data_IF_924511496297
#
_entry.id   IF_924511496297
#
_cell.length_a   1.000
_cell.length_b   1.000
_cell.length_c   1.000
_cell.angle_alpha   90.00
_cell.angle_beta   90.00
_cell.angle_gamma   90.00
#
_symmetry.space_group_name_H-M   'P 1'
#
loop_
_entity.id
_entity.type
_entity.pdbx_description
1 polymer ?
#
# COMPACT_ATOMS: atom_id res chain seq x y z
N UNK A 1 -20.66 -17.59 4.68
CA UNK A 1 -21.99 -17.54 4.18
C UNK A 1 -21.70 -16.31 2.55
N UNK A 2 -21.52 -17.53 1.46
CA UNK A 2 -21.49 -16.77 -0.22
C UNK A 2 -22.57 -17.20 -0.19
N UNK A 3 -23.59 -16.28 -0.77
CA UNK A 3 -24.97 -16.42 -1.57
C UNK A 3 -24.23 -16.68 -3.02
N UNK A 4 -24.25 -17.16 -3.74
CA UNK A 4 -23.92 -17.05 -5.00
C UNK A 4 -25.71 -17.02 -6.05
N UNK A 5 -25.78 -15.80 -6.48
CA UNK A 5 -27.27 -15.64 -7.50
C UNK A 5 -26.77 -16.18 -8.89
N UNK A 6 -26.77 -17.21 -9.25
CA UNK A 6 -27.16 -16.86 -11.07
C UNK A 6 -28.56 -16.21 -11.26
N UNK A 7 -28.24 -15.39 -11.76
CA UNK A 7 -29.48 -14.31 -11.74
C UNK A 7 -29.49 -13.85 -13.32
N UNK A 8 -29.76 -14.87 -14.31
CA UNK A 8 -30.31 -14.30 -15.91
C UNK A 8 -31.40 -13.34 -15.36
N UNK A 9 -31.34 -12.02 -16.01
CA UNK A 9 -32.81 -10.92 -15.82
C UNK A 9 -33.63 -11.05 -14.96
N UNK A 10 -33.61 -9.82 -14.02
CA UNK A 10 -34.49 -9.65 -12.50
C UNK A 10 -34.07 -8.12 -11.95
N UNK A 11 -35.42 -7.72 -11.96
CA UNK A 11 -36.20 -6.64 -11.26
C UNK A 11 -34.65 -6.03 -9.87
N UNK A 12 -34.07 -4.71 -10.20
CA UNK A 12 -33.53 -3.90 -9.06
C UNK A 12 -33.32 -4.28 -7.90
N UNK A 13 -34.64 -4.98 -7.39
CA UNK A 13 -35.02 -5.19 -6.08
C UNK A 13 -34.47 -6.38 -5.45
N UNK A 14 -34.02 -7.33 -6.61
CA UNK A 14 -33.33 -8.64 -6.05
C UNK A 14 -31.83 -8.58 -6.12
N UNK A 15 -31.15 -7.80 -6.61
CA UNK A 15 -29.81 -7.37 -6.49
C UNK A 15 -29.22 -6.94 -5.43
N UNK A 16 -28.61 -7.66 -4.80
CA UNK A 16 -27.76 -7.48 -3.22
C UNK A 16 -26.97 -6.46 -3.53
N UNK A 17 -26.31 -6.07 -4.62
CA UNK A 17 -25.03 -5.25 -4.64
C UNK A 17 -25.85 -3.72 -4.79
N UNK A 18 -26.69 -3.57 -5.50
CA UNK A 18 -28.02 -2.63 -5.52
C UNK A 18 -28.77 -2.24 -4.71
N UNK A 19 -29.03 -3.54 -3.88
CA UNK A 19 -29.68 -2.92 -1.90
C UNK A 19 -28.72 -2.49 -1.39
N UNK A 20 -27.21 -2.76 -1.34
CA UNK A 20 -26.40 -1.75 -0.74
C UNK A 20 -26.30 -0.37 -0.88
N UNK A 21 -26.43 -0.14 -2.54
CA UNK A 21 -25.98 1.09 -2.88
C UNK A 21 -27.01 2.26 -3.18
N UNK A 22 -28.02 1.46 -2.60
CA UNK A 22 -29.45 2.24 -2.47
C UNK A 22 -29.90 2.92 -1.59
N UNK A 23 -29.36 2.44 -0.15
CA UNK A 23 -29.32 2.69 1.28
C UNK A 23 -29.80 3.79 1.26
N UNK A 24 -30.58 4.28 2.56
CA UNK A 24 -30.38 6.44 2.66
C UNK A 24 -28.95 6.82 2.78
N UNK A 25 -28.15 6.18 3.45
CA UNK A 25 -26.96 6.41 3.92
C UNK A 25 -26.17 7.11 2.66
N UNK A 26 -26.64 6.85 1.63
CA UNK A 26 -25.69 6.72 0.17
C UNK A 26 -26.37 7.48 -1.09
N UNK A 27 -27.58 7.62 -0.68
CA UNK A 27 -28.80 8.16 -1.41
C UNK A 27 -29.39 9.46 -1.05
N UNK A 28 -29.14 10.05 0.31
CA UNK A 28 -29.59 11.30 1.07
C UNK A 28 -28.20 11.63 0.96
N UNK A 29 -26.84 11.38 1.08
CA UNK A 29 -25.33 12.15 0.95
C UNK A 29 -25.34 12.13 -0.80
N UNK A 30 -26.23 12.12 -1.68
CA UNK A 30 -25.69 12.13 -2.90
C UNK A 30 -24.51 11.27 -3.96
N UNK A 31 -24.07 10.11 -2.94
CA UNK A 31 -23.19 9.27 -3.29
C UNK A 31 -23.37 8.99 -4.74
N UNK A 32 -21.95 8.39 -5.38
CA UNK A 32 -21.67 8.18 -6.86
C UNK A 32 -20.94 6.91 -6.59
N UNK A 33 -21.45 5.84 -7.57
CA UNK A 33 -20.82 4.64 -7.23
C UNK A 33 -20.59 3.98 -8.81
N UNK A 34 -18.98 4.07 -9.01
CA UNK A 34 -18.56 3.07 -9.91
C UNK A 34 -18.10 1.62 -9.99
N UNK A 35 -18.16 0.71 -11.01
CA UNK A 35 -18.28 -0.82 -9.98
C UNK A 35 -17.44 -1.41 -11.55
N UNK A 36 -16.72 -2.83 -11.57
CA UNK A 36 -16.24 -3.51 -12.12
C UNK A 36 -16.13 -4.65 -11.22
N UNK A 37 -16.72 -5.81 -11.41
CA UNK A 37 -16.54 -7.00 -11.43
C UNK A 37 -15.79 -8.25 -12.15
N UNK A 38 -15.00 -8.27 -12.02
CA UNK A 38 -14.61 -9.67 -13.20
C UNK A 38 -13.93 -11.17 -12.21
N UNK A 39 -14.09 -11.86 -13.43
CA UNK A 39 -13.48 -12.75 -12.59
C UNK A 39 -12.16 -12.84 -12.89
N UNK A 40 -11.11 -13.20 -11.83
CA UNK A 40 -9.72 -13.09 -11.55
C UNK A 40 -8.79 -13.44 -12.63
N UNK A 41 -9.46 -15.06 -13.00
CA UNK A 41 -8.43 -15.87 -13.97
C UNK A 41 -8.94 -15.27 -15.46
N UNK A 42 -9.73 -15.61 -15.80
CA UNK A 42 -9.83 -15.40 -17.28
C UNK A 42 -9.98 -13.87 -17.53
N UNK A 43 -10.71 -12.76 -16.64
CA UNK A 43 -10.71 -11.58 -17.12
C UNK A 43 -11.62 -10.84 -17.62
N UNK A 44 -12.51 -11.98 -17.40
CA UNK A 44 -14.48 -11.84 -17.88
C UNK A 44 -15.27 -11.00 -16.94
N UNK A 45 -15.48 -9.43 -17.34
CA UNK A 45 -16.08 -8.75 -16.66
C UNK A 45 -17.63 -9.20 -16.64
N UNK A 46 -17.93 -9.94 -15.47
CA UNK A 46 -19.40 -10.30 -14.93
C UNK A 46 -20.70 -9.29 -14.80
N UNK A 47 -20.06 -8.32 -14.39
CA UNK A 47 -20.76 -7.02 -14.02
C UNK A 47 -20.08 -5.73 -13.63
N UNK A 48 -20.50 -4.00 -14.20
CA UNK A 48 -20.23 -3.20 -14.18
C UNK A 48 -21.16 -2.45 -14.18
N UNK A 49 -20.95 -1.18 -13.84
CA UNK A 49 -22.27 0.05 -13.26
C UNK A 49 -21.11 1.07 -13.17
N UNK A 50 -21.05 1.98 -14.43
CA UNK A 50 -20.50 3.64 -14.65
C UNK A 50 -18.65 3.03 -14.89
N UNK A 51 -18.49 2.05 -15.60
CA UNK A 51 -16.83 1.23 -15.21
C UNK A 51 -15.85 2.71 -15.96
N UNK A 52 -15.91 3.20 -16.78
CA UNK A 52 -15.12 4.53 -17.65
C UNK A 52 -15.40 6.40 -16.82
N UNK A 53 -16.06 6.35 -15.23
CA UNK A 53 -16.30 7.40 -14.26
C UNK A 53 -15.13 7.47 -13.82
N UNK A 54 -14.18 8.88 -13.74
CA UNK A 54 -13.38 9.11 -12.87
C UNK A 54 -14.42 9.66 -11.56
N UNK A 55 -13.49 9.02 -10.82
CA UNK A 55 -13.74 8.83 -9.38
C UNK A 55 -12.34 8.98 -8.37
N UNK A 56 -12.86 9.64 -7.54
CA UNK A 56 -11.66 10.21 -6.34
C UNK A 56 -11.49 8.43 -5.77
N UNK A 57 -10.08 8.02 -6.11
CA UNK A 57 -9.81 6.28 -5.36
C UNK A 57 -9.24 6.88 -4.16
N UNK A 58 -8.66 7.57 -3.88
CA UNK A 58 -8.36 7.27 -2.74
C UNK A 58 -7.18 6.39 -2.91
N UNK A 59 -6.85 5.93 -1.05
CA UNK A 59 -5.83 4.82 -0.95
C UNK A 59 -5.61 3.99 -1.89
N UNK A 60 -6.42 3.76 -3.02
CA UNK A 60 -6.57 2.56 -3.82
C UNK A 60 -5.98 3.14 -5.15
N UNK A 61 -5.29 4.38 -5.04
CA UNK A 61 -4.04 4.86 -6.01
C UNK A 61 -2.96 4.17 -5.81
N UNK A 62 -2.59 3.72 -4.64
CA UNK A 62 -1.49 2.83 -3.93
C UNK A 62 -1.27 1.70 -5.12
N UNK A 63 -2.02 0.79 -5.14
CA UNK A 63 -1.83 -0.47 -6.61
C UNK A 63 -1.25 0.37 -7.75
N UNK A 64 -1.56 1.56 -8.50
CA UNK A 64 -0.98 2.51 -9.33
C UNK A 64 0.27 2.24 -9.42
N UNK A 65 0.75 3.24 -8.38
CA UNK A 65 2.12 3.52 -7.74
C UNK A 65 3.11 2.44 -7.15
N UNK A 66 2.56 1.22 -6.61
CA UNK A 66 3.43 0.31 -6.24
C UNK A 66 3.66 -0.89 -7.37
N UNK A 67 2.59 -1.08 -8.30
CA UNK A 67 2.38 -1.84 -9.15
C UNK A 67 4.06 -1.36 -10.30
N UNK A 68 3.75 -0.23 -10.61
CA UNK A 68 4.74 0.26 -11.58
C UNK A 68 6.50 0.27 -10.79
N UNK A 69 6.11 0.68 -9.76
CA UNK A 69 7.21 0.53 -9.05
C UNK A 69 8.07 -1.36 -9.24
N UNK A 70 7.16 -2.18 -8.61
CA UNK A 70 7.48 -3.44 -9.29
C UNK A 70 7.81 -3.72 -10.14
N UNK A 71 6.92 -3.01 -11.59
CA UNK A 71 7.50 -3.63 -12.61
C UNK A 71 8.90 -2.64 -12.99
N UNK A 72 9.15 -1.68 -12.83
CA UNK A 72 10.35 -0.68 -13.00
C UNK A 72 11.73 -1.14 -12.27
N UNK A 73 11.62 -1.89 -11.03
CA UNK A 73 12.76 -2.43 -10.24
C UNK A 73 12.75 -3.20 -10.30
N UNK A 74 11.67 -4.45 -10.07
CA UNK A 74 11.40 -6.13 -9.69
C UNK A 74 11.75 -6.38 -8.45
N UNK A 75 10.82 -6.74 -7.82
CA UNK A 75 10.49 -7.41 -6.14
C UNK A 75 11.23 -7.95 -5.61
N UNK A 76 12.48 -8.42 -6.33
CA UNK A 76 13.65 -8.36 -5.87
C UNK A 76 14.58 -7.13 -5.51
N UNK A 77 14.98 -6.27 -5.95
CA UNK A 77 15.25 -4.60 -5.82
C UNK A 77 15.37 -4.54 -4.48
N UNK A 78 16.92 -3.76 -3.73
CA UNK A 78 17.03 -3.67 -2.83
C UNK A 78 17.80 -2.15 -2.81
N UNK A 79 17.36 -1.12 -2.15
CA UNK A 79 18.08 0.09 -1.94
C UNK A 79 18.71 -0.17 -0.87
N UNK A 80 20.32 0.74 -1.87
CA UNK A 80 21.36 0.99 -0.64
C UNK A 80 21.81 2.00 -0.73
N UNK A 81 21.83 2.39 0.91
CA UNK A 81 22.32 3.73 1.37
C UNK A 81 23.55 3.77 1.46
N UNK A 82 24.37 4.42 1.12
CA UNK A 82 25.99 4.26 1.37
C UNK A 82 26.73 5.44 1.88
N UNK A 83 27.52 4.76 2.74
CA UNK A 83 28.15 5.89 3.64
C UNK A 83 29.74 6.45 3.11
N UNK A 84 30.02 7.20 2.67
CA UNK A 84 30.85 7.90 2.10
C UNK A 84 32.21 8.67 2.62
N UNK A 85 33.06 8.87 2.70
CA UNK A 85 34.48 9.46 3.82
C UNK A 85 34.81 10.47 2.51
N UNK A 86 35.25 11.35 2.83
CA UNK A 86 36.17 12.74 2.12
C UNK A 86 36.99 13.00 2.78
N UNK A 87 38.27 12.75 2.99
CA UNK A 87 39.91 12.99 3.35
C UNK A 87 39.83 11.89 4.56
N UNK A 88 41.21 11.94 4.71
CA UNK A 88 42.27 10.67 5.09
C UNK A 88 41.53 10.55 6.81
N UNK A 89 41.57 9.03 7.16
CA UNK A 89 41.47 8.43 8.07
C UNK A 89 43.22 8.30 8.96
N UNK A 90 44.04 8.74 10.20
CA UNK A 90 44.63 9.10 10.37
C UNK A 90 44.77 7.31 11.55
N UNK A 91 46.29 6.97 11.89
CA UNK A 91 46.74 6.25 12.73
C UNK A 91 45.53 5.99 13.98
N UNK A 92 45.10 6.80 14.78
CA UNK A 92 44.22 6.51 15.55
C UNK A 92 42.45 6.34 15.05
N UNK A 93 42.25 6.20 14.25
CA UNK A 93 41.09 6.28 12.79
C UNK A 93 40.20 7.31 13.51
N UNK A 94 40.75 9.01 13.24
CA UNK A 94 39.74 10.05 13.49
C UNK A 94 40.06 10.40 11.51
N UNK A 95 39.16 10.49 11.27
CA UNK A 95 38.96 11.26 10.15
C UNK A 95 39.01 13.12 10.18
N UNK A 96 39.77 13.22 9.36
CA UNK A 96 40.15 14.37 8.91
C UNK A 96 39.14 14.45 7.75
N UNK A 97 38.00 15.05 7.98
CA UNK A 97 36.94 15.74 6.70
C UNK A 97 35.80 14.97 6.88
N UNK A 98 34.86 14.88 6.08
CA UNK A 98 33.59 14.77 6.17
C UNK A 98 32.78 13.21 5.65
N UNK A 99 31.85 12.55 6.86
CA UNK A 99 31.30 11.27 6.42
C UNK A 99 29.54 11.93 5.65
N UNK A 100 29.61 11.24 4.48
CA UNK A 100 28.29 11.50 3.78
C UNK A 100 27.55 10.11 3.80
N UNK A 101 26.40 10.75 4.57
CA UNK A 101 25.31 9.59 4.19
C UNK A 101 24.76 9.97 2.50
N UNK A 102 24.38 8.88 1.75
CA UNK A 102 23.98 9.35 0.06
C UNK A 102 22.61 8.83 0.40
N UNK A 103 21.61 9.30 0.43
CA UNK A 103 20.50 8.67 0.60
C UNK A 103 19.64 8.05 -1.03
N UNK A 104 19.01 7.37 -0.93
CA UNK A 104 18.74 6.44 -1.66
C UNK A 104 17.33 5.72 -2.20
N UNK A 105 16.35 6.40 -1.05
CA UNK A 105 15.35 6.05 -1.24
C UNK A 105 14.69 4.56 -0.27
N UNK A 106 15.59 4.38 0.32
CA UNK A 106 15.43 2.92 1.20
C UNK A 106 14.09 3.57 1.99
N UNK A 107 13.16 3.36 2.30
CA UNK A 107 11.80 3.45 3.16
C UNK A 107 11.65 2.76 4.63
N UNK A 108 12.68 1.41 4.76
CA UNK A 108 12.91 1.20 5.74
C UNK A 108 14.15 1.33 6.36
N UNK A 109 15.03 2.20 5.92
CA UNK A 109 16.03 3.17 6.58
C UNK A 109 16.21 3.31 8.13
N UNK A 110 16.60 2.99 8.82
CA UNK A 110 16.90 3.58 10.26
C UNK A 110 16.32 2.29 11.52
N UNK A 111 16.12 1.17 11.10
CA UNK A 111 16.34 0.06 12.18
C UNK A 111 15.47 -0.97 11.88
N UNK A 112 14.49 -0.80 10.98
CA UNK A 112 13.49 -1.93 10.63
C UNK A 112 13.93 -3.01 10.06
N UNK A 113 15.10 -3.47 9.94
CA UNK A 113 16.27 -4.08 9.08
C UNK A 113 16.05 -5.53 10.56
N UNK A 114 15.24 -6.55 10.55
CA UNK A 114 16.35 -7.65 11.27
C UNK A 114 18.09 -8.21 10.89
N UNK A 115 18.41 -9.33 11.60
CA UNK A 115 19.57 -9.69 11.22
C UNK A 115 19.55 -10.74 10.14
N UNK A 116 18.37 -11.30 9.59
CA UNK A 116 17.83 -12.64 8.70
C UNK A 116 17.61 -11.24 7.14
N UNK A 117 17.47 -10.05 7.53
CA UNK A 117 17.51 -9.05 6.22
C UNK A 117 16.30 -8.94 5.73
N UNK A 118 15.10 -9.30 6.85
CA UNK A 118 13.46 -8.90 6.36
C UNK A 118 13.13 -7.43 7.51
N UNK A 119 12.16 -7.24 6.60
CA UNK A 119 11.55 -6.09 7.53
C UNK A 119 10.80 -6.05 8.56
N UNK A 120 11.02 -5.76 9.83
CA UNK A 120 10.02 -5.51 10.96
C UNK A 120 8.73 -4.48 11.08
N UNK A 121 7.67 -5.42 11.18
CA UNK A 121 6.41 -4.89 11.03
C UNK A 121 5.62 -5.41 12.05
N UNK A 122 5.20 -4.67 12.32
CA UNK A 122 3.48 -4.85 13.61
C UNK A 122 2.03 -4.44 12.53
N UNK A 123 0.85 -4.72 12.95
CA UNK A 123 -0.70 -4.65 12.49
C UNK A 123 -0.23 -3.14 12.94
N UNK A 124 -0.06 -2.80 14.06
CA UNK A 124 -0.13 -1.28 14.42
C UNK A 124 1.44 -1.07 15.27
N UNK A 125 1.81 0.08 14.23
CA UNK A 125 3.47 0.51 14.63
C UNK A 125 3.60 2.01 14.76
N UNK A 126 4.37 2.86 14.77
CA UNK A 126 4.63 3.90 15.08
C UNK A 126 3.91 4.97 14.59
N UNK A 127 4.01 4.73 12.85
CA UNK A 127 3.10 5.10 12.26
C UNK A 127 1.56 5.77 12.63
N UNK A 128 1.14 5.15 13.40
CA UNK A 128 -0.38 5.09 14.17
C UNK A 128 -0.62 5.31 15.33
N UNK A 129 1.25 5.68 16.07
CA UNK A 129 0.47 5.77 17.23
C UNK A 129 -0.23 6.65 17.74
N UNK A 130 -0.45 7.97 16.77
CA UNK A 130 -1.44 8.78 17.22
C UNK A 130 -2.70 8.82 16.89
N UNK A 131 -3.07 7.46 16.39
CA UNK A 131 -5.02 7.12 16.08
C UNK A 131 -5.17 6.04 16.91
N UNK A 132 -4.49 5.20 17.35
CA UNK A 132 -4.83 3.79 17.99
C UNK A 132 -4.29 3.66 19.31
N UNK A 133 -4.71 2.73 20.67
CA UNK A 133 -4.09 2.68 21.31
C UNK A 133 -3.23 1.45 20.96
N UNK A 134 -2.04 1.10 21.89
CA UNK A 134 -1.61 -0.15 21.01
C UNK A 134 -0.59 -0.29 20.60
N UNK A 135 0.08 0.68 19.72
CA UNK A 135 0.77 0.94 18.92
C UNK A 135 2.48 0.16 19.45
N UNK A 136 3.26 -0.26 19.04
CA UNK A 136 4.57 -1.37 19.51
C UNK A 136 4.95 -0.41 18.29
N UNK A 137 6.63 -0.63 19.07
CA UNK A 137 8.10 -0.51 18.93
C UNK A 137 8.06 -1.60 17.93
N UNK A 138 8.56 -1.34 17.06
CA UNK A 138 9.50 -2.03 15.75
C UNK A 138 10.35 -1.98 15.89
N UNK A 139 11.52 -3.14 16.03
CA UNK A 139 13.24 -2.88 16.58
C UNK A 139 13.76 -2.17 16.07
N UNK A 140 14.24 -0.89 16.76
CA UNK A 140 15.10 0.34 16.64
C UNK A 140 16.56 -0.35 17.05
N UNK A 141 17.75 -0.50 16.10
CA UNK A 141 19.21 -1.58 16.21
C UNK A 141 19.65 -0.98 17.92
N UNK A 142 19.87 -1.78 18.60
CA UNK A 142 20.90 -1.47 19.65
C UNK A 142 21.87 -1.32 19.56
#
# INVERSE_FOLDING_TARGET
MLVASCGSDGDSTTDPIAQVMNKPRYTSAKSQWSLVMMDASTGEVLQSLQPDKLVLTASVRKLYSVATALNVIGADHRFVTPVYRNGPVDSSGKLTGDLILKASGDLTFGGRQKPDGTVDYTDFDHNDARGFSGAILTLKIR
#
